data_IF_419761160932
#
_entry.id   IF_419761160932
#
_cell.length_a   1.000
_cell.length_b   1.000
_cell.length_c   1.000
_cell.angle_alpha   90.00
_cell.angle_beta   90.00
_cell.angle_gamma   90.00
#
_symmetry.space_group_name_H-M   'P 1'
#
loop_
_entity.id
_entity.type
_entity.pdbx_description
1 polymer ?
#
# COMPACT_ATOMS: atom_id res chain seq x y z
N UNK A 1 -4.21 21.36 -7.83
CA UNK A 1 -3.63 20.51 -6.89
C UNK A 1 -4.31 20.24 -6.20
N UNK A 2 -5.12 19.29 -5.98
CA UNK A 2 -6.01 19.37 -4.68
C UNK A 2 -4.93 19.22 -3.53
N UNK A 3 -5.37 19.97 -2.32
CA UNK A 3 -4.13 19.78 -0.90
C UNK A 3 -4.42 18.80 0.01
N UNK A 4 -3.28 18.08 0.10
CA UNK A 4 -3.42 16.98 1.02
C UNK A 4 -3.92 17.75 2.32
N UNK A 5 -4.50 16.41 3.13
CA UNK A 5 -4.73 16.66 4.67
C UNK A 5 -3.63 17.22 5.47
N UNK A 6 -4.07 18.09 6.46
CA UNK A 6 -2.86 18.44 7.59
C UNK A 6 -2.38 17.63 7.96
N UNK A 7 -2.58 16.55 8.73
CA UNK A 7 -1.79 15.38 8.59
C UNK A 7 -1.34 14.91 8.33
N UNK A 8 -1.43 14.40 6.60
CA UNK A 8 -1.02 13.76 5.55
C UNK A 8 0.28 14.53 5.37
N UNK A 9 0.35 15.77 5.22
CA UNK A 9 1.31 16.18 5.11
C UNK A 9 2.10 16.75 6.26
N UNK A 10 1.88 16.85 7.31
CA UNK A 10 2.67 16.58 8.23
C UNK A 10 3.55 15.39 8.71
N UNK A 11 2.69 14.09 8.16
CA UNK A 11 3.61 12.96 8.19
C UNK A 11 4.59 12.79 7.12
N UNK A 12 4.13 13.15 5.80
CA UNK A 12 5.54 13.34 4.38
C UNK A 12 6.70 14.11 5.07
N UNK A 13 6.15 15.40 6.11
CA UNK A 13 7.40 16.46 6.57
C UNK A 13 8.35 15.60 7.55
N UNK A 14 7.61 15.03 8.12
CA UNK A 14 8.18 14.24 9.65
C UNK A 14 9.37 13.08 9.04
N UNK A 15 8.50 12.49 7.59
CA UNK A 15 9.64 11.32 6.86
C UNK A 15 10.40 11.87 5.94
N UNK A 16 10.04 12.90 5.43
CA UNK A 16 11.10 13.42 4.61
C UNK A 16 12.63 14.02 5.42
N UNK A 17 12.26 14.74 7.32
CA UNK A 17 13.29 15.18 8.15
C UNK A 17 13.65 13.53 8.20
N UNK A 18 13.11 12.77 8.61
CA UNK A 18 13.70 11.75 9.59
C UNK A 18 15.03 10.80 8.40
N UNK A 19 14.37 10.97 7.23
CA UNK A 19 15.20 10.04 5.99
C UNK A 19 16.21 11.48 5.22
N UNK A 20 16.13 12.56 5.57
CA UNK A 20 17.11 13.72 5.35
C UNK A 20 17.05 13.75 3.91
N UNK A 21 15.82 13.86 3.26
CA UNK A 21 15.19 13.93 1.86
C UNK A 21 15.90 15.54 1.30
N UNK A 22 16.36 15.61 0.13
CA UNK A 22 16.13 16.74 -0.39
C UNK A 22 14.40 17.47 -1.13
N UNK A 23 14.86 18.86 -0.47
CA UNK A 23 13.22 19.19 -1.13
C UNK A 23 12.75 18.81 -2.30
N UNK A 24 13.27 18.05 -3.86
CA UNK A 24 12.58 17.59 -4.74
C UNK A 24 12.50 16.66 -4.58
N UNK A 25 13.27 15.49 -3.53
CA UNK A 25 12.19 13.74 -3.23
C UNK A 25 10.89 14.13 -2.59
N UNK A 26 10.97 15.01 -1.54
CA UNK A 26 9.93 15.39 -0.82
C UNK A 26 8.72 16.03 -1.59
N UNK A 27 9.14 16.49 -2.28
CA UNK A 27 7.92 17.29 -3.19
C UNK A 27 7.14 16.38 -4.15
N UNK A 28 8.28 15.25 -4.66
CA UNK A 28 7.86 13.79 -5.61
C UNK A 28 7.34 13.26 -4.63
N UNK A 29 7.50 12.64 -3.52
CA UNK A 29 6.59 11.70 -2.80
C UNK A 29 5.11 12.52 -2.35
N UNK A 30 5.32 13.80 -2.11
CA UNK A 30 3.74 14.68 -2.00
C UNK A 30 2.93 14.49 -2.60
N UNK A 31 3.58 14.14 -4.29
CA UNK A 31 2.88 14.27 -5.87
C UNK A 31 2.73 12.75 -6.05
N UNK A 32 3.22 11.45 -5.70
CA UNK A 32 2.89 10.06 -5.74
C UNK A 32 1.83 10.23 -4.44
N UNK A 33 1.61 10.87 -2.98
CA UNK A 33 0.74 10.54 -2.18
C UNK A 33 -0.80 10.98 -2.72
N UNK A 34 -0.59 12.33 -3.94
CA UNK A 34 -1.56 12.95 -4.02
C UNK A 34 -2.09 12.03 -5.20
N UNK A 35 -1.36 11.11 -6.22
CA UNK A 35 -1.86 10.39 -7.44
C UNK A 35 -2.61 9.00 -6.66
N UNK A 36 -1.97 8.93 -5.69
CA UNK A 36 -2.76 7.08 -4.07
C UNK A 36 -3.71 7.56 -4.26
N UNK A 37 -4.02 8.83 -3.71
CA UNK A 37 -4.89 9.47 -3.13
C UNK A 37 -6.17 9.71 -4.22
N UNK A 38 -6.11 10.01 -5.06
CA UNK A 38 -7.02 9.70 -6.29
C UNK A 38 -7.52 8.90 -6.94
N UNK A 39 -6.79 7.55 -6.82
CA UNK A 39 -6.80 6.44 -7.39
C UNK A 39 -7.85 5.77 -6.40
N UNK A 40 -7.10 6.43 -5.01
CA UNK A 40 -8.18 5.38 -4.22
C UNK A 40 -10.05 5.82 -3.72
N UNK A 41 -9.70 7.81 -3.58
CA UNK A 41 -11.27 8.60 -4.26
C UNK A 41 -11.80 8.01 -4.99
N UNK A 42 -10.93 7.28 -6.35
CA UNK A 42 -11.74 7.45 -7.40
C UNK A 42 -13.08 6.34 -7.47
N UNK A 43 -13.66 5.80 -8.99
CA UNK A 43 -15.04 5.17 -9.14
C UNK A 43 -14.46 3.88 -9.63
N UNK A 44 -13.03 3.47 -9.88
CA UNK A 44 -12.90 2.46 -10.46
C UNK A 44 -12.91 1.43 -9.92
N UNK A 45 -12.78 -0.01 -10.77
CA UNK A 45 -13.94 -1.12 -10.13
C UNK A 45 -12.63 -1.50 -9.37
N UNK A 46 -12.74 -2.22 -7.89
CA UNK A 46 -11.96 -2.75 -7.11
C UNK A 46 -11.38 -3.94 -7.71
N UNK A 47 -10.09 -4.62 -7.60
CA UNK A 47 -9.78 -5.55 -7.37
C UNK A 47 -8.87 -5.74 -6.20
N UNK A 48 -8.66 -7.17 -5.99
CA UNK A 48 -8.62 -7.71 -4.32
C UNK A 48 -7.62 -9.10 -5.27
N UNK A 49 -6.36 -8.81 -4.02
CA UNK A 49 -5.18 -10.01 -3.86
C UNK A 49 -4.43 -10.20 -2.88
N UNK A 50 -4.21 -11.37 -2.77
CA UNK A 50 -3.33 -11.99 -1.99
C UNK A 50 -1.85 -13.22 -2.48
N UNK A 51 -0.88 -12.56 -2.07
CA UNK A 51 0.26 -13.01 -2.24
C UNK A 51 1.10 -13.44 -0.91
N UNK A 52 1.15 -14.69 -1.20
CA UNK A 52 1.57 -15.75 0.32
C UNK A 52 3.71 -16.03 -0.26
N UNK A 53 4.26 -15.45 0.89
CA UNK A 53 5.71 -16.30 0.30
C UNK A 53 5.58 -17.81 1.11
N UNK A 54 5.34 -18.37 -0.14
CA UNK A 54 5.65 -19.88 0.33
C UNK A 54 7.17 -20.68 0.20
N UNK A 55 8.23 -19.36 -0.52
CA UNK A 55 9.81 -19.16 -0.47
C UNK A 55 10.48 -19.50 0.48
N UNK A 56 9.71 -18.20 0.99
CA UNK A 56 10.56 -17.48 2.46
C UNK A 56 12.00 -16.45 1.89
N UNK A 57 11.64 -15.98 0.40
CA UNK A 57 12.79 -15.06 0.07
C UNK A 57 12.44 -13.75 0.62
N UNK A 58 11.95 -13.23 1.38
CA UNK A 58 11.14 -12.26 2.53
C UNK A 58 11.29 -12.97 4.18
N UNK A 59 9.99 -13.52 4.02
CA UNK A 59 9.87 -14.09 5.37
C UNK A 59 8.80 -15.06 4.91
N UNK A 60 9.01 -16.75 5.43
CA UNK A 60 8.26 -18.18 5.04
C UNK A 60 6.81 -17.74 5.44
N UNK A 61 5.91 -17.68 4.97
CA UNK A 61 4.37 -18.01 5.12
C UNK A 61 4.27 -16.18 5.54
N UNK A 62 4.72 -15.37 5.17
CA UNK A 62 4.61 -14.04 4.90
C UNK A 62 3.45 -13.65 4.47
N UNK A 63 2.70 -13.00 4.24
CA UNK A 63 1.29 -12.26 3.21
C UNK A 63 0.79 -11.19 3.15
N UNK A 64 0.59 -11.04 2.11
CA UNK A 64 0.46 -9.34 1.38
C UNK A 64 -0.95 -9.15 0.87
N UNK A 65 -2.05 -8.63 1.04
CA UNK A 65 -3.00 -8.36 0.61
C UNK A 65 -3.53 -7.04 -0.07
N UNK A 66 -3.77 -7.06 -1.15
CA UNK A 66 -4.10 -5.93 -2.04
C UNK A 66 -5.09 -5.83 -2.29
N UNK A 67 -5.56 -4.58 -2.04
CA UNK A 67 -6.67 -3.58 -2.87
C UNK A 67 -6.11 -2.95 -4.24
N UNK A 68 -6.60 -3.17 -5.46
CA UNK A 68 -6.03 -2.44 -6.33
C UNK A 68 -6.91 -2.12 -7.52
N UNK A 69 -6.56 -1.36 -8.29
CA UNK A 69 -7.32 -0.83 -9.52
C UNK A 69 -6.74 -1.09 -10.89
N UNK A 70 -7.30 -0.80 -12.25
CA UNK A 70 -6.70 -0.88 -13.54
C UNK A 70 -6.58 0.77 -13.89
N UNK A 71 -5.20 1.23 -14.02
CA UNK A 71 -4.54 2.41 -14.25
C UNK A 71 -3.99 1.94 -16.13
N UNK A 72 -4.03 2.75 -16.70
CA UNK A 72 -3.29 1.97 -17.97
C UNK A 72 -3.72 0.61 -18.48
N UNK A 73 -4.10 -0.25 -18.23
CA UNK A 73 -4.40 -1.47 -18.64
C UNK A 73 -3.05 -2.22 -17.77
N UNK A 74 -2.83 -1.42 -16.53
CA UNK A 74 -1.68 -2.10 -15.51
C UNK A 74 -2.53 -2.50 -13.99
N UNK A 75 -2.26 -3.58 -13.34
CA UNK A 75 -2.94 -3.71 -12.01
C UNK A 75 -2.31 -2.82 -11.00
N UNK A 76 -2.48 -1.57 -10.02
CA UNK A 76 -1.81 -0.57 -9.52
C UNK A 76 -2.98 -0.94 -8.01
N UNK A 77 -2.09 -1.29 -6.97
CA UNK A 77 -2.34 -1.58 -5.49
C UNK A 77 -2.40 -0.22 -5.15
N UNK A 78 -3.59 -0.04 -4.53
CA UNK A 78 -3.86 1.04 -3.78
C UNK A 78 -4.14 1.12 -2.30
N UNK A 79 -4.34 0.09 -1.76
CA UNK A 79 -4.00 -0.38 -0.10
C UNK A 79 -3.29 -1.50 -0.57
N UNK A 80 -2.62 -1.99 0.98
CA UNK A 80 -1.91 -3.23 1.24
C UNK A 80 -2.07 -3.54 2.90
N UNK A 81 -1.73 -4.63 3.33
CA UNK A 81 -1.81 -5.02 4.18
C UNK A 81 -0.69 -6.47 4.13
N UNK A 82 0.68 -6.13 5.06
CA UNK A 82 1.48 -6.96 4.66
C UNK A 82 1.33 -7.77 6.03
N UNK A 83 1.32 -9.14 6.12
CA UNK A 83 1.45 -9.56 7.72
C UNK A 83 2.24 -10.43 7.45
N UNK A 84 3.44 -10.06 8.57
CA UNK A 84 4.58 -11.48 8.62
C UNK A 84 4.47 -12.81 8.95
N UNK A 85 5.27 -13.10 9.60
CA UNK A 85 5.06 -14.60 10.20
C UNK A 85 4.90 -14.60 11.47
N UNK A 86 5.25 -14.01 11.72
CA UNK A 86 4.45 -13.59 13.01
C UNK A 86 3.27 -12.73 13.89
N UNK A 87 2.91 -12.44 12.88
CA UNK A 87 1.51 -12.21 12.91
C UNK A 87 1.82 -10.36 12.66
N UNK A 88 2.89 -10.10 12.91
CA UNK A 88 2.32 -8.53 13.05
C UNK A 88 2.19 -7.11 11.34
N UNK A 89 1.24 -6.74 11.72
CA UNK A 89 0.00 -6.43 10.84
C UNK A 89 0.56 -5.13 10.42
N UNK A 90 1.50 -4.76 9.14
CA UNK A 90 1.20 -2.85 8.65
C UNK A 90 0.39 -2.63 7.15
N UNK A 91 0.00 -1.95 7.40
CA UNK A 91 -1.04 -1.29 6.58
C UNK A 91 -0.57 -0.30 5.71
N UNK A 92 -0.66 0.21 4.77
CA UNK A 92 0.03 1.34 3.53
C UNK A 92 -1.14 1.45 2.54
N UNK A 93 -1.49 2.47 2.36
CA UNK A 93 -2.76 3.53 1.84
C UNK A 93 -1.64 5.06 1.56
N UNK A 94 -2.32 5.29 1.02
CA UNK A 94 -1.90 7.01 0.47
C UNK A 94 -2.03 7.45 1.51
N UNK A 95 -2.44 8.17 3.33
CA UNK A 95 -1.85 8.58 3.79
C UNK A 95 -0.63 8.26 4.78
N UNK A 96 -0.20 6.90 4.01
CA UNK A 96 0.76 6.15 4.80
C UNK A 96 1.48 4.87 3.78
N UNK A 97 2.33 5.97 2.49
CA UNK A 97 2.66 4.99 1.89
C UNK A 97 3.47 3.78 2.07
N UNK A 98 4.46 4.42 2.78
CA UNK A 98 5.81 3.78 3.45
C UNK A 98 6.13 4.05 4.52
N UNK A 99 7.32 3.52 5.14
CA UNK A 99 8.07 3.34 6.25
C UNK A 99 9.22 2.93 6.48
N UNK A 100 9.68 2.53 7.37
CA UNK A 100 11.38 2.07 7.69
C UNK A 100 11.07 0.30 7.55
N UNK A 101 9.74 0.25 7.72
CA UNK A 101 10.09 -1.71 7.24
C UNK A 101 9.14 -2.24 6.34
N UNK A 102 8.78 -0.98 5.54
CA UNK A 102 8.20 -1.86 3.92
C UNK A 102 7.18 -0.31 3.27
N UNK A 103 5.93 -0.70 2.39
CA UNK A 103 5.29 0.44 1.78
C UNK A 103 4.54 -0.41 0.91
N UNK A 104 3.48 0.17 -0.16
CA UNK A 104 2.53 0.30 -0.60
C UNK A 104 3.37 -0.01 -1.77
N UNK A 105 3.34 -1.23 -2.42
CA UNK A 105 3.26 -1.76 -3.76
C UNK A 105 3.94 -0.56 -5.14
N UNK A 106 5.37 -0.62 -5.06
CA UNK A 106 5.79 0.59 -6.10
C UNK A 106 5.43 -0.37 -7.72
N UNK A 107 5.24 -1.12 -7.69
CA UNK A 107 5.36 -2.40 -9.32
C UNK A 107 4.32 -3.00 -9.01
N UNK A 108 3.48 -2.68 -10.67
CA UNK A 108 1.89 -3.37 -11.08
C UNK A 108 2.18 -5.05 -10.65
N UNK A 109 0.87 -5.30 -10.19
CA UNK A 109 0.62 -6.43 -9.97
C UNK A 109 0.29 -7.43 -10.99
N UNK A 110 0.42 -8.22 -11.16
CA UNK A 110 1.12 -9.37 -12.46
C UNK A 110 0.21 -10.31 -12.15
N UNK A 111 -1.01 -10.58 -12.83
CA UNK A 111 -1.54 -11.68 -12.24
C UNK A 111 -1.47 -13.31 -12.64
N UNK A 112 -0.20 -13.20 -13.70
CA UNK A 112 0.84 -14.30 -13.74
C UNK A 112 1.67 -14.45 -12.94
N UNK A 113 2.35 -13.96 -11.81
CA UNK A 113 3.09 -13.51 -10.78
C UNK A 113 2.77 -15.09 -10.08
N UNK A 114 3.88 -16.65 -9.58
CA UNK A 114 3.42 -17.41 -8.90
C UNK A 114 3.10 -16.89 -7.18
N UNK A 115 1.99 -17.23 -7.09
CA UNK A 115 1.62 -17.39 -5.30
C UNK A 115 0.64 -15.80 -5.28
N UNK A 116 0.55 -15.17 -6.64
CA UNK A 116 -0.38 -14.30 -6.44
C UNK A 116 -1.94 -14.39 -6.89
N UNK A 117 -2.90 -14.54 -5.54
CA UNK A 117 -4.30 -15.38 -6.01
C UNK A 117 -5.53 -13.96 -6.21
N UNK A 118 -6.53 -13.93 -6.81
CA UNK A 118 -7.34 -13.02 -6.45
C UNK A 118 -8.07 -13.81 -5.01
N UNK A 119 -8.87 -12.47 -3.98
CA UNK A 119 -9.51 -12.79 -2.83
C UNK A 119 -10.86 -12.08 -3.12
N UNK A 120 -11.60 -12.40 -2.12
CA UNK A 120 -12.81 -11.27 -1.96
C UNK A 120 -12.33 -10.40 -1.15
N UNK A 121 -13.26 -8.71 -1.76
CA UNK A 121 -13.35 -7.59 -1.04
C UNK A 121 -13.13 -7.78 0.44
N UNK A 122 -14.14 -8.49 1.05
CA UNK A 122 -14.71 -9.07 2.53
C UNK A 122 -13.75 -9.64 3.30
N UNK A 123 -12.64 -10.26 2.58
CA UNK A 123 -11.58 -11.74 3.65
C UNK A 123 -10.26 -10.03 3.32
N UNK A 124 -10.43 -9.04 2.39
CA UNK A 124 -9.40 -8.25 2.64
C UNK A 124 -9.70 -7.22 3.87
N UNK A 125 -11.41 -6.46 3.78
CA UNK A 125 -11.47 -5.59 4.50
C UNK A 125 -11.48 -6.20 6.12
N UNK A 126 -11.98 -8.09 6.61
CA UNK A 126 -12.01 -8.31 7.81
C UNK A 126 -10.45 -8.17 8.49
N UNK A 127 -9.08 -8.17 7.35
CA UNK A 127 -8.16 -8.30 8.13
C UNK A 127 -7.38 -6.24 7.87
N UNK A 128 -8.07 -5.65 7.26
CA UNK A 128 -7.78 -3.79 7.26
C UNK A 128 -8.38 -3.40 8.78
N UNK A 129 -9.46 -4.12 9.14
CA UNK A 129 -10.43 -3.86 10.32
C UNK A 129 -9.97 -4.11 11.56
N UNK A 130 -9.35 -5.11 11.81
CA UNK A 130 -9.28 -6.29 12.62
C UNK A 130 -8.25 -5.67 13.53
N UNK A 131 -7.56 -4.62 13.32
CA UNK A 131 -6.46 -4.18 13.90
C UNK A 131 -7.33 -2.53 14.28
N UNK A 132 -8.16 -2.40 14.67
CA UNK A 132 -8.50 -0.88 14.31
C UNK A 132 -9.54 -1.09 16.10
N UNK A 133 -8.59 -2.30 17.02
CA UNK A 133 -9.46 -2.22 18.15
C UNK A 133 -8.29 -2.67 19.21
N UNK A 134 -7.26 -1.75 19.36
CA UNK A 134 -6.54 -1.53 20.60
C UNK A 134 -6.17 -0.39 20.99
#
# INVERSE_FOLDING_TARGET
MTDLPADVETHCRQLAAQRQWPPETEAAFRVSVAWYRALDEGSEPRRYFEYVDHEGLVDAGARWLFEAVIVNHETVAIKQIELDSSGVVRRYWWRYLEDDAGGLADQVLDGAEPGLKPVTRSAFYALWKSSIDE
#
